data_IF_907376801611
#
_entry.id   IF_907376801611
#
_cell.length_a   1.000
_cell.length_b   1.000
_cell.length_c   1.000
_cell.angle_alpha   90.00
_cell.angle_beta   90.00
_cell.angle_gamma   90.00
#
_symmetry.space_group_name_H-M   'P 1'
#
loop_
_entity.id
_entity.type
_entity.pdbx_description
1 polymer ?
#
# COMPACT_ATOMS: atom_id res chain seq x y z
N UNK A 1 9.51 -37.32 26.18
CA UNK A 1 10.79 -36.60 25.57
C UNK A 1 10.75 -36.56 24.16
N UNK A 2 10.15 -35.52 23.01
CA UNK A 2 9.64 -36.34 21.89
C UNK A 2 10.43 -35.44 20.93
N UNK A 3 10.84 -36.23 19.78
CA UNK A 3 11.70 -35.83 19.11
C UNK A 3 11.08 -35.07 17.83
N UNK A 4 10.97 -33.66 17.56
CA UNK A 4 10.70 -32.44 17.13
C UNK A 4 11.51 -32.02 16.78
N UNK A 5 12.97 -31.96 16.82
CA UNK A 5 14.02 -31.32 16.59
C UNK A 5 14.43 -32.37 15.16
N UNK A 6 14.08 -33.41 14.70
CA UNK A 6 14.83 -34.31 13.56
C UNK A 6 13.76 -33.76 12.22
N UNK A 7 12.45 -33.52 12.05
CA UNK A 7 11.66 -33.28 11.54
C UNK A 7 12.20 -31.87 10.71
N UNK A 8 12.41 -31.02 11.74
CA UNK A 8 13.04 -29.62 11.09
C UNK A 8 14.28 -29.09 10.29
N UNK A 9 15.08 -30.45 10.63
CA UNK A 9 16.47 -30.53 9.92
C UNK A 9 16.30 -31.15 8.95
N UNK A 10 15.27 -32.01 8.49
CA UNK A 10 15.30 -32.87 7.37
C UNK A 10 14.89 -31.67 6.26
N UNK A 11 13.28 -31.12 6.62
CA UNK A 11 12.82 -30.22 6.17
C UNK A 11 14.03 -28.86 5.27
N UNK A 12 14.62 -28.87 5.71
CA UNK A 12 16.31 -27.70 5.90
C UNK A 12 16.96 -28.15 4.46
N UNK A 13 17.28 -29.26 4.74
CA UNK A 13 18.07 -29.69 3.75
C UNK A 13 17.83 -30.49 2.07
N UNK A 14 15.98 -29.93 2.09
CA UNK A 14 15.56 -30.32 0.78
C UNK A 14 15.47 -29.28 0.41
N UNK A 15 15.31 -27.71 0.64
CA UNK A 15 15.18 -26.71 0.33
C UNK A 15 16.72 -26.25 -0.37
N UNK A 16 16.85 -25.96 -1.27
CA UNK A 16 17.93 -25.60 -2.06
C UNK A 16 18.60 -24.01 -1.29
N UNK A 17 20.29 -23.96 -1.80
CA UNK A 17 20.46 -22.99 -0.62
C UNK A 17 19.85 -21.44 -1.48
N UNK A 18 19.56 -21.42 -2.34
CA UNK A 18 19.07 -20.28 -2.81
C UNK A 18 18.21 -19.72 -1.56
N UNK A 19 16.83 -20.62 -1.51
CA UNK A 19 15.41 -20.13 -0.83
C UNK A 19 15.74 -20.20 0.78
N UNK A 20 16.69 -20.75 1.32
CA UNK A 20 17.09 -20.17 2.58
C UNK A 20 17.98 -19.01 3.05
N UNK A 21 18.25 -18.59 1.76
CA UNK A 21 19.02 -17.30 1.64
C UNK A 21 18.23 -16.25 1.59
N UNK A 22 16.96 -16.06 1.51
CA UNK A 22 15.97 -15.15 1.70
C UNK A 22 15.28 -14.79 2.66
N UNK A 23 14.64 -15.92 2.94
CA UNK A 23 13.78 -16.39 4.02
C UNK A 23 14.53 -15.65 5.66
N UNK A 24 13.52 -14.75 6.02
CA UNK A 24 14.04 -14.21 7.17
C UNK A 24 13.17 -14.36 8.42
N UNK A 25 13.43 -14.72 9.86
CA UNK A 25 11.99 -15.19 11.09
C UNK A 25 10.91 -16.09 10.07
N UNK A 26 10.00 -15.81 10.69
CA UNK A 26 8.39 -16.59 10.58
C UNK A 26 8.16 -15.79 9.23
N UNK A 27 8.06 -14.27 9.23
CA UNK A 27 7.19 -13.75 8.07
C UNK A 27 8.10 -12.53 7.02
N UNK A 28 9.15 -12.38 7.69
CA UNK A 28 10.14 -11.33 6.51
C UNK A 28 11.03 -12.16 5.34
N UNK A 29 10.87 -11.77 4.36
CA UNK A 29 11.58 -12.02 3.11
C UNK A 29 12.41 -11.17 2.97
N UNK A 30 14.05 -10.92 2.47
CA UNK A 30 14.73 -10.12 1.90
C UNK A 30 15.62 -10.30 0.56
N UNK A 31 15.14 -10.07 -0.51
CA UNK A 31 15.60 -9.71 -1.84
C UNK A 31 16.71 -10.16 -1.84
N UNK A 32 17.82 -11.53 -2.20
CA UNK A 32 19.00 -11.68 -2.88
C UNK A 32 19.20 -10.65 -4.29
N UNK A 33 18.09 -10.66 -5.00
CA UNK A 33 17.82 -9.52 -6.46
C UNK A 33 17.08 -8.52 -6.31
N UNK A 34 17.06 -7.51 -5.40
CA UNK A 34 16.01 -6.51 -4.90
C UNK A 34 15.65 -5.67 -6.18
N UNK A 35 14.20 -5.73 -6.54
CA UNK A 35 13.52 -5.25 -7.70
C UNK A 35 13.97 -3.37 -7.63
N UNK A 36 13.65 -3.26 -8.68
CA UNK A 36 14.32 -1.62 -8.84
C UNK A 36 11.93 -1.81 -8.89
N UNK A 37 11.96 -0.21 -8.01
CA UNK A 37 10.70 0.33 -7.86
C UNK A 37 11.32 1.77 -9.51
N UNK A 38 10.42 1.23 -10.95
CA UNK A 38 10.81 2.15 -12.00
C UNK A 38 9.95 3.26 -12.28
N UNK A 39 8.83 3.27 -11.95
CA UNK A 39 8.05 3.99 -11.99
C UNK A 39 6.98 4.39 -10.65
N UNK A 40 6.68 5.03 -10.56
CA UNK A 40 4.88 5.55 -10.24
C UNK A 40 4.04 6.48 -10.37
N UNK A 41 3.29 6.71 -10.68
CA UNK A 41 2.22 7.66 -10.57
C UNK A 41 0.27 7.94 -9.76
N UNK A 42 0.27 9.19 -9.70
CA UNK A 42 -0.79 9.55 -8.48
C UNK A 42 -1.75 10.22 -9.34
N UNK A 43 -3.08 9.75 -8.81
CA UNK A 43 -4.34 10.27 -9.78
C UNK A 43 -5.40 10.56 -8.56
N UNK A 44 -5.81 11.81 -8.01
CA UNK A 44 -6.60 12.38 -7.04
C UNK A 44 -7.67 13.17 -7.55
N UNK A 45 -8.57 13.09 -6.42
CA UNK A 45 -10.10 13.84 -6.58
C UNK A 45 -9.72 15.35 -5.71
N UNK A 46 -10.98 16.25 -6.11
CA UNK A 46 -10.79 17.14 -5.76
C UNK A 46 -10.63 17.92 -4.49
N UNK A 47 -11.49 16.87 -3.51
CA UNK A 47 -10.97 17.06 -1.68
C UNK A 47 -9.30 17.17 -1.44
N UNK A 48 -8.24 16.06 -2.25
CA UNK A 48 -7.22 15.60 -2.11
C UNK A 48 -6.32 16.92 -2.87
N UNK A 49 -6.48 17.07 -3.69
CA UNK A 49 -6.10 18.42 -4.44
C UNK A 49 -5.90 19.75 -3.49
N UNK A 50 -7.00 19.68 -3.36
CA UNK A 50 -7.27 20.99 -1.90
C UNK A 50 -6.09 20.93 -0.68
N UNK A 51 -5.84 19.58 -0.52
CA UNK A 51 -4.75 19.11 0.83
C UNK A 51 -3.23 19.51 0.85
N UNK A 52 -2.75 19.20 1.64
CA UNK A 52 -1.13 19.90 1.69
C UNK A 52 -0.39 18.76 0.85
N UNK A 53 -0.47 17.90 0.25
CA UNK A 53 -0.24 17.29 -0.90
C UNK A 53 -0.50 17.17 -2.45
N UNK A 54 -1.44 18.39 -2.34
CA UNK A 54 -2.28 18.42 -3.78
C UNK A 54 -1.27 18.97 -4.97
N UNK A 55 0.06 19.64 -4.73
CA UNK A 55 0.98 19.65 -5.88
C UNK A 55 1.74 18.71 -6.42
N UNK A 56 1.71 17.68 -5.46
CA UNK A 56 2.37 16.48 -5.25
C UNK A 56 2.18 15.60 -6.36
N UNK A 57 0.57 15.19 -6.52
CA UNK A 57 0.14 14.45 -7.64
C UNK A 57 -0.19 14.27 -8.94
N UNK A 58 -0.23 13.37 -9.79
CA UNK A 58 0.56 13.60 -11.13
C UNK A 58 -0.98 13.89 -12.24
N UNK A 59 -2.18 14.01 -11.82
CA UNK A 59 -2.91 14.29 -11.50
C UNK A 59 -4.13 14.40 -10.97
N UNK A 60 -4.62 15.75 -11.13
CA UNK A 60 -6.01 15.47 -9.83
C UNK A 60 -6.96 16.49 -10.97
N UNK A 61 -8.37 15.85 -10.37
CA UNK A 61 -9.49 16.12 -10.76
C UNK A 61 -10.54 17.29 -10.50
N UNK A 62 -11.15 17.89 -10.56
CA UNK A 62 -12.13 19.27 -9.72
C UNK A 62 -13.53 18.34 -9.78
N UNK A 63 -13.91 16.96 -10.76
CA UNK A 63 -14.76 16.25 -11.21
C UNK A 63 -14.54 14.99 -10.57
N UNK A 64 -15.39 14.69 -9.02
CA UNK A 64 -15.28 13.71 -8.68
C UNK A 64 -15.47 12.36 -9.66
N UNK A 65 -16.50 12.87 -10.32
CA UNK A 65 -16.79 11.61 -10.86
C UNK A 65 -15.93 11.17 -12.78
N UNK A 66 -14.82 11.92 -12.29
CA UNK A 66 -13.54 11.76 -13.38
C UNK A 66 -14.50 11.64 -14.97
N UNK A 67 -15.66 12.38 -15.83
CA UNK A 67 -15.85 12.41 -16.41
C UNK A 67 -16.98 11.10 -16.62
N UNK A 68 -17.33 10.00 -15.83
CA UNK A 68 -18.07 8.86 -15.98
C UNK A 68 -19.55 9.43 -15.36
N UNK A 69 -20.33 8.26 -15.72
CA UNK A 69 -21.80 8.77 -15.09
C UNK A 69 -21.89 7.77 -13.62
N UNK A 70 -21.15 7.39 -13.07
CA UNK A 70 -21.26 6.36 -11.65
C UNK A 70 -19.78 6.62 -10.71
N UNK A 71 -19.67 6.46 -9.49
CA UNK A 71 -18.52 6.63 -8.85
C UNK A 71 -17.81 5.13 -9.19
N UNK A 72 -18.43 4.14 -9.39
CA UNK A 72 -17.51 2.91 -9.46
C UNK A 72 -16.75 2.83 -10.99
N UNK A 73 -17.17 3.98 -12.15
CA UNK A 73 -16.68 3.90 -13.34
C UNK A 73 -15.51 5.31 -12.89
N UNK A 74 -16.08 5.92 -11.92
CA UNK A 74 -15.37 7.44 -12.03
C UNK A 74 -13.72 6.29 -11.16
N UNK A 75 -13.94 5.57 -10.23
CA UNK A 75 -13.13 5.15 -9.52
C UNK A 75 -12.05 4.03 -10.66
N UNK A 76 -12.65 3.47 -11.67
CA UNK A 76 -11.90 2.86 -12.12
C UNK A 76 -11.53 3.61 -13.49
N UNK A 77 -11.64 4.55 -13.89
CA UNK A 77 -11.01 5.68 -14.86
C UNK A 77 -9.98 6.22 -14.04
N UNK A 78 -10.18 6.18 -12.60
CA UNK A 78 -8.77 6.93 -11.87
C UNK A 78 -7.66 5.73 -12.28
N UNK A 79 -8.00 4.46 -12.01
CA UNK A 79 -7.25 3.55 -11.83
C UNK A 79 -6.59 3.28 -13.48
N UNK A 80 -7.52 3.41 -14.30
CA UNK A 80 -6.69 3.36 -15.60
C UNK A 80 -5.11 4.38 -15.84
N UNK A 81 -6.14 6.04 -15.73
CA UNK A 81 -5.23 6.81 -15.40
C UNK A 81 -3.91 6.74 -14.67
N UNK A 82 -3.88 5.77 -13.58
CA UNK A 82 -3.07 5.56 -13.12
C UNK A 82 -1.73 4.54 -13.58
N UNK A 83 -2.37 3.83 -14.00
CA UNK A 83 -1.41 2.69 -14.44
C UNK A 83 -0.84 2.83 -16.40
N UNK A 84 -1.49 4.04 -16.68
CA UNK A 84 -1.15 4.19 -17.95
C UNK A 84 0.18 5.41 -18.17
N UNK A 85 -0.11 6.63 -16.53
CA UNK A 85 0.25 7.46 -16.54
C UNK A 85 1.59 6.70 -16.07
N UNK A 86 1.72 5.81 -15.07
CA UNK A 86 3.02 5.05 -14.19
C UNK A 86 3.94 4.32 -15.70
N UNK A 87 3.42 3.56 -16.67
CA UNK A 87 3.67 3.01 -18.05
C UNK A 87 4.57 4.23 -18.61
N UNK A 88 4.10 5.38 -18.85
CA UNK A 88 4.11 6.14 -19.40
C UNK A 88 5.33 6.85 -19.14
N UNK A 89 5.62 6.90 -18.02
CA UNK A 89 7.35 7.37 -17.09
C UNK A 89 8.09 6.68 -16.87
N UNK A 90 7.76 4.76 -17.01
CA UNK A 90 8.74 3.76 -17.12
C UNK A 90 9.28 3.84 -18.47
N UNK A 91 8.29 4.31 -19.25
CA UNK A 91 8.89 3.47 -20.92
C UNK A 91 8.96 2.31 -21.68
N UNK A 92 8.31 1.49 -20.34
CA UNK A 92 8.23 0.22 -20.60
C UNK A 92 6.94 -0.38 -21.84
N UNK A 93 7.05 -0.87 -22.61
CA UNK A 93 5.70 -1.71 -23.47
C UNK A 93 4.59 -1.93 -22.09
N UNK A 94 3.17 -2.09 -22.79
CA UNK A 94 2.45 -2.40 -21.23
C UNK A 94 2.41 -4.11 -21.79
N UNK A 95 2.76 -4.23 -22.79
CA UNK A 95 2.94 -6.07 -23.27
C UNK A 95 4.10 -6.70 -23.02
N UNK A 96 4.89 -5.94 -21.77
CA UNK A 96 6.10 -6.52 -21.55
C UNK A 96 6.01 -6.63 -20.16
N UNK A 97 4.65 -6.43 -19.87
CA UNK A 97 4.26 -6.62 -18.33
C UNK A 97 3.55 -7.77 -17.79
N UNK A 98 4.32 -8.73 -16.85
CA UNK A 98 3.95 -10.09 -16.80
C UNK A 98 2.16 -10.40 -16.50
N UNK A 99 2.77 -9.61 -15.20
CA UNK A 99 1.16 -9.50 -14.46
C UNK A 99 1.03 -8.18 -13.95
N UNK A 100 -0.16 -8.07 -13.79
CA UNK A 100 -0.73 -6.75 -12.70
C UNK A 100 -1.46 -7.34 -11.31
N UNK A 101 -1.06 -6.72 -10.18
CA UNK A 101 -1.19 -7.16 -9.17
C UNK A 101 -2.57 -5.65 -8.44
N UNK A 102 -3.53 -5.77 -8.72
CA UNK A 102 -4.47 -4.90 -8.31
C UNK A 102 -5.96 -4.96 -7.68
N UNK A 103 -6.29 -4.00 -6.75
CA UNK A 103 -7.94 -3.98 -6.00
C UNK A 103 -8.02 -2.67 -5.83
N UNK A 104 -9.01 -2.83 -5.11
CA UNK A 104 -9.94 -1.58 -4.63
C UNK A 104 -11.11 -1.76 -3.35
N UNK A 105 -11.26 -0.53 -2.70
CA UNK A 105 -12.89 -1.26 -1.59
C UNK A 105 -13.81 -1.82 -1.74
N UNK A 106 -14.13 -1.71 -3.14
CA UNK A 106 -15.62 -2.54 -3.49
C UNK A 106 -15.51 -3.80 -4.01
N UNK A 107 -16.87 -4.75 -3.49
CA UNK A 107 -17.29 -5.96 -3.45
C UNK A 107 -16.81 -6.47 -5.01
N UNK A 108 -16.24 -7.67 -4.90
CA UNK A 108 -15.64 -7.91 -5.94
C UNK A 108 -14.46 -7.45 -7.09
N UNK A 109 -14.03 -6.22 -6.42
CA UNK A 109 -12.90 -5.67 -6.97
C UNK A 109 -13.02 -4.97 -8.39
N UNK A 110 -14.62 -4.67 -8.12
CA UNK A 110 -15.43 -4.00 -9.24
C UNK A 110 -14.82 -3.02 -10.30
N UNK A 111 -13.95 -2.04 -9.33
CA UNK A 111 -13.63 -0.82 -9.78
C UNK A 111 -11.96 -0.76 -10.92
N UNK A 112 -11.18 -2.56 -9.92
CA UNK A 112 -9.97 -3.03 -10.53
C UNK A 112 -10.14 -3.49 -11.56
N UNK A 113 -12.10 -4.58 -11.74
CA UNK A 113 -11.63 -4.73 -13.11
C UNK A 113 -12.41 -4.14 -13.70
N UNK A 114 -12.66 -3.15 -14.08
CA UNK A 114 -13.13 -2.29 -15.41
C UNK A 114 -12.23 -1.43 -15.65
N UNK A 115 -11.32 -1.28 -14.64
CA UNK A 115 -9.98 0.37 -14.72
C UNK A 115 -9.08 -0.33 -15.24
N UNK A 116 -8.73 -1.79 -15.31
CA UNK A 116 -7.72 -2.13 -16.05
C UNK A 116 -7.91 -3.39 -17.23
N UNK A 117 -9.14 -3.24 -17.68
CA UNK A 117 -9.82 -4.61 -18.68
C UNK A 117 -8.91 -4.20 -19.79
N UNK A 118 -8.95 -2.57 -20.45
CA UNK A 118 -8.30 -1.95 -21.46
C UNK A 118 -6.69 -2.34 -21.65
N UNK A 119 -6.21 -2.31 -20.51
CA UNK A 119 -4.79 -2.95 -20.49
C UNK A 119 -4.32 -4.11 -20.82
N UNK A 120 -5.11 -4.97 -20.79
CA UNK A 120 -5.12 -6.96 -21.49
C UNK A 120 -3.82 -7.01 -20.84
N UNK A 121 -3.77 -6.98 -19.56
CA UNK A 121 -2.51 -7.58 -18.78
C UNK A 121 -2.89 -8.70 -17.75
N UNK A 122 -2.66 -9.88 -17.68
CA UNK A 122 -3.62 -10.90 -17.03
C UNK A 122 -2.90 -10.09 -15.81
N UNK A 123 -4.47 -10.22 -14.64
CA UNK A 123 -4.32 -9.88 -13.25
C UNK A 123 -4.72 -10.70 -12.25
N UNK A 124 -3.81 -10.49 -11.02
CA UNK A 124 -4.62 -10.88 -9.87
C UNK A 124 -5.62 -10.07 -8.94
N UNK A 125 -6.30 -9.81 -8.61
CA UNK A 125 -6.96 -9.28 -8.23
C UNK A 125 -7.14 -9.29 -7.01
N UNK A 126 -6.89 -8.40 -5.92
CA UNK A 126 -6.75 -8.87 -4.50
C UNK A 126 -7.43 -7.63 -3.21
N UNK A 127 -7.96 -8.10 -2.48
CA UNK A 127 -8.95 -7.68 -1.11
C UNK A 127 -7.66 -7.63 0.24
N UNK A 128 -7.05 -6.90 0.21
CA UNK A 128 -7.22 -6.93 2.13
C UNK A 128 -7.35 -5.36 2.44
N UNK A 129 -8.48 -4.89 2.31
CA UNK A 129 -9.13 -3.57 2.40
C UNK A 129 -7.91 -2.24 2.28
N UNK A 130 -8.15 -1.30 2.89
CA UNK A 130 -6.64 -0.45 2.62
C UNK A 130 -5.68 -0.44 2.75
N UNK A 131 -5.26 -2.15 2.92
CA UNK A 131 -3.69 -2.44 2.96
C UNK A 131 -3.26 -2.89 1.66
N UNK A 132 -4.08 -3.08 0.68
CA UNK A 132 -3.92 -3.53 -0.79
C UNK A 132 -2.98 -3.37 -1.45
N UNK A 133 -2.71 -1.71 -1.52
CA UNK A 133 -1.31 -0.99 -1.78
C UNK A 133 -0.29 -1.70 -1.34
N UNK A 134 -0.36 -2.26 -0.34
CA UNK A 134 1.41 -3.25 0.30
C UNK A 134 1.00 -4.53 0.26
N UNK A 135 -0.28 -5.01 -0.13
CA UNK A 135 -0.20 -6.42 -0.80
C UNK A 135 -0.01 -6.50 -2.06
N UNK A 136 -0.48 -5.41 -2.85
CA UNK A 136 -0.18 -5.68 -4.84
C UNK A 136 1.37 -5.53 -4.76
N UNK A 137 1.82 -4.43 -4.08
CA UNK A 137 3.26 -4.39 -4.44
C UNK A 137 4.42 -5.09 -3.98
N UNK A 138 4.32 -5.85 -2.64
CA UNK A 138 4.79 -6.62 -2.03
C UNK A 138 4.39 -8.26 -2.91
N UNK A 139 3.23 -8.20 -3.71
CA UNK A 139 3.14 -9.67 -4.62
C UNK A 139 4.42 -9.22 -5.76
N UNK A 140 3.84 -7.92 -6.67
CA UNK A 140 4.52 -7.27 -7.72
C UNK A 140 6.14 -7.66 -7.38
N UNK A 141 6.69 -7.35 -5.96
CA UNK A 141 8.10 -7.61 -6.03
C UNK A 141 8.70 -8.58 -5.75
N UNK A 142 8.19 -9.31 -5.02
CA UNK A 142 8.25 -11.09 -4.64
C UNK A 142 8.47 -11.99 -6.06
N UNK A 143 7.42 -11.24 -7.22
CA UNK A 143 6.91 -12.14 -8.47
C UNK A 143 8.88 -11.33 -9.60
N UNK A 144 8.90 -10.21 -9.46
CA UNK A 144 10.08 -10.10 -9.61
C UNK A 144 11.32 -10.88 -9.06
N UNK A 145 11.47 -10.69 -8.19
CA UNK A 145 12.42 -11.82 -7.62
C UNK A 145 12.89 -12.92 -7.82
N UNK A 146 11.30 -13.24 -8.03
CA UNK A 146 11.57 -15.26 -7.81
C UNK A 146 11.85 -15.06 -9.83
N UNK A 147 11.69 -14.60 -10.28
CA UNK A 147 12.00 -14.29 -11.86
C UNK A 147 10.80 -14.66 -12.66
N UNK A 148 9.86 -14.37 -12.34
CA UNK A 148 8.27 -14.76 -12.94
C UNK A 148 8.07 -14.16 -14.12
N UNK A 149 8.77 -12.73 -14.04
CA UNK A 149 8.78 -11.83 -15.50
C UNK A 149 9.85 -10.70 -14.78
N UNK A 150 10.09 -9.74 -15.72
CA UNK A 150 10.98 -8.39 -15.48
C UNK A 150 10.15 -7.11 -15.18
N UNK A 151 8.65 -7.63 -15.08
CA UNK A 151 8.02 -5.80 -15.31
C UNK A 151 6.68 -6.89 -14.73
N UNK A 152 6.02 -6.39 -13.36
CA UNK A 152 4.89 -6.10 -12.74
C UNK A 152 4.50 -4.83 -12.25
N UNK A 153 3.21 -5.09 -12.67
CA UNK A 153 2.34 -3.54 -11.90
C UNK A 153 1.03 -3.70 -11.14
N UNK A 154 1.53 -2.95 -10.32
CA UNK A 154 0.53 -3.20 -9.13
C UNK A 154 -0.10 -1.43 -9.08
N UNK A 155 -1.20 -1.67 -8.86
CA UNK A 155 -2.08 -0.51 -8.85
C UNK A 155 -3.45 -0.71 -7.54
N UNK A 156 -3.54 0.36 -7.03
CA UNK A 156 -4.92 0.15 -5.96
C UNK A 156 -5.87 1.65 -5.97
N UNK A 157 -7.03 1.98 -5.74
CA UNK A 157 -7.79 2.94 -5.52
C UNK A 157 -8.47 3.20 -4.41
N UNK A 158 -8.99 3.87 -4.57
CA UNK A 158 -10.13 4.40 -3.55
C UNK A 158 -11.23 5.56 -3.57
N UNK A 159 -12.59 5.55 -3.85
CA UNK A 159 -13.06 6.82 -4.06
C UNK A 159 -14.20 6.71 -2.97
N UNK A 160 -14.41 7.88 -2.84
CA UNK A 160 -15.27 8.72 -1.64
C UNK A 160 -16.67 7.79 -1.61
N UNK A 161 -17.19 8.39 -2.99
CA UNK A 161 -18.59 7.74 -3.17
C UNK A 161 -18.92 6.71 -3.09
N UNK A 162 -18.29 5.79 -3.97
CA UNK A 162 -18.12 4.54 -3.57
C UNK A 162 -18.11 3.55 -3.13
N UNK A 163 -17.10 4.04 -1.86
CA UNK A 163 -16.39 2.83 -0.40
C UNK A 163 -17.55 3.74 0.21
N UNK A 164 -18.26 5.36 0.44
CA UNK A 164 -18.61 4.90 1.28
C UNK A 164 -20.41 4.38 1.32
N UNK A 165 -20.68 4.32 -0.15
CA UNK A 165 -22.37 3.54 -0.09
C UNK A 165 -22.17 2.07 0.09
N UNK A 166 -20.80 1.93 -0.02
CA UNK A 166 -21.05 0.10 0.20
C UNK A 166 -21.00 0.16 1.95
N UNK A 167 -20.14 0.95 2.45
CA UNK A 167 -19.91 0.70 3.90
C UNK A 167 -20.46 1.56 5.17
N UNK A 168 -21.27 2.69 4.40
CA UNK A 168 -22.13 3.69 5.82
C UNK A 168 -23.19 3.99 4.73
N UNK A 169 -24.12 2.98 4.13
CA UNK A 169 -25.33 3.36 3.14
C UNK A 169 -26.17 3.68 4.71
N UNK A 170 -26.99 4.19 4.88
CA UNK A 170 -27.59 5.32 3.35
C UNK A 170 -26.54 6.28 3.37
N UNK A 171 -25.93 6.56 2.05
CA UNK A 171 -24.67 7.51 1.91
C UNK A 171 -25.03 9.17 2.37
N UNK A 172 -26.83 9.65 2.32
CA UNK A 172 -27.23 10.78 3.24
C UNK A 172 -26.76 10.94 4.45
N UNK A 173 -26.48 9.71 5.30
CA UNK A 173 -25.35 10.27 6.50
C UNK A 173 -24.01 10.44 6.36
N UNK A 174 -23.52 10.18 5.36
CA UNK A 174 -21.98 9.96 5.41
C UNK A 174 -21.68 11.17 6.26
N UNK A 175 -21.74 12.27 6.55
CA UNK A 175 -21.22 14.04 6.73
C UNK A 175 -21.57 13.14 8.17
N UNK A 176 -22.15 12.30 8.80
CA UNK A 176 -22.63 12.56 10.37
C UNK A 176 -21.87 11.09 10.88
N UNK A 177 -20.47 11.99 11.04
CA UNK A 177 -19.14 10.70 11.48
C UNK A 177 -19.12 11.18 12.60
N UNK A 178 -18.44 10.09 14.12
CA UNK A 178 -17.60 10.44 14.71
C UNK A 178 -16.36 11.10 14.50
N UNK A 179 -15.75 11.94 15.61
CA UNK A 179 -14.47 12.11 15.77
C UNK A 179 -13.34 10.88 14.99
N UNK A 180 -13.76 9.98 15.78
CA UNK A 180 -12.99 8.55 15.09
C UNK A 180 -12.98 7.93 14.43
N UNK A 181 -13.83 8.51 13.08
CA UNK A 181 -14.05 8.43 11.66
C UNK A 181 -12.91 8.72 10.82
N UNK A 182 -12.54 8.16 10.06
CA UNK A 182 -11.78 8.55 8.79
C UNK A 182 -12.90 9.10 7.82
N UNK A 183 -12.09 10.34 6.75
CA UNK A 183 -12.65 10.30 5.47
C UNK A 183 -11.67 9.33 4.32
N UNK A 184 -12.87 8.33 3.86
CA UNK A 184 -12.26 7.93 2.47
C UNK A 184 -11.28 8.89 1.05
N UNK A 185 -10.56 8.02 0.96
CA UNK A 185 -9.88 9.11 -0.21
C UNK A 185 -10.01 8.79 -1.17
N UNK A 186 -9.81 9.91 -2.28
CA UNK A 186 -10.42 9.80 -3.88
C UNK A 186 -9.00 9.67 -4.32
N UNK A 187 -8.44 8.72 -4.39
CA UNK A 187 -6.98 8.25 -5.54
C UNK A 187 -6.76 7.15 -5.66
N UNK A 188 -5.94 7.45 -6.75
CA UNK A 188 -5.88 5.79 -6.95
C UNK A 188 -3.60 6.21 -6.83
N UNK A 189 -3.15 5.09 -6.80
CA UNK A 189 -1.55 4.79 -6.97
C UNK A 189 -0.82 3.67 -7.87
N UNK A 190 -0.49 3.66 -8.70
CA UNK A 190 0.12 2.76 -9.93
C UNK A 190 1.93 2.91 -10.00
N UNK A 191 2.31 1.73 -9.49
CA UNK A 191 3.45 1.23 -9.44
C UNK A 191 3.91 0.28 -11.09
N UNK A 192 5.46 0.57 -11.11
CA UNK A 192 5.95 -0.23 -12.14
C UNK A 192 7.19 -0.91 -11.39
N UNK A 193 7.54 -2.43 -10.87
CA UNK A 193 7.97 -2.78 -10.34
C UNK A 193 9.02 -3.66 -11.47
N UNK A 194 10.36 -3.64 -11.64
CA UNK A 194 10.83 -4.53 -12.48
C UNK A 194 12.53 -4.67 -12.14
N UNK A 195 13.02 -5.80 -12.97
CA UNK A 195 13.82 -7.07 -12.41
C UNK A 195 15.51 -5.85 -12.81
N UNK A 196 15.35 -5.04 -13.76
CA UNK A 196 16.64 -4.18 -13.99
C UNK A 196 15.90 -2.95 -14.33
N UNK A 197 17.16 -1.85 -14.93
CA UNK A 197 16.75 -0.44 -14.86
C UNK A 197 17.05 -0.62 -16.56
N UNK A 198 15.85 0.04 -17.01
CA UNK A 198 16.19 0.07 -18.65
C UNK A 198 17.01 0.46 -19.57
N UNK A 199 17.60 -0.47 -19.94
CA UNK A 199 18.91 -0.03 -20.89
C UNK A 199 18.81 0.88 -22.02
N UNK A 200 19.38 2.14 -22.12
CA UNK A 200 19.11 2.67 -22.48
C UNK A 200 20.00 2.28 -24.26
N UNK A 201 19.01 2.11 -25.11
CA UNK A 201 19.54 1.91 -26.65
C UNK A 201 19.91 2.87 -27.43
N UNK A 202 21.12 2.70 -27.70
CA UNK A 202 21.98 3.71 -28.05
C UNK A 202 21.84 4.04 -29.39
N UNK A 203 20.45 4.63 -29.65
CA UNK A 203 20.10 5.57 -31.03
C UNK A 203 19.98 6.49 -30.36
N UNK A 204 20.78 7.59 -31.03
CA UNK A 204 21.31 9.25 -30.72
C UNK A 204 19.41 9.97 -31.00
N UNK A 205 18.72 9.53 -30.52
CA UNK A 205 17.08 10.12 -30.28
C UNK A 205 16.07 9.67 -29.03
N UNK A 206 16.78 10.87 -28.26
CA UNK A 206 16.24 10.64 -26.71
C UNK A 206 16.23 9.44 -26.03
N UNK A 207 17.38 10.04 -25.00
CA UNK A 207 17.49 8.54 -23.51
C UNK A 207 15.73 8.66 -22.91
N UNK A 208 14.98 7.49 -23.52
CA UNK A 208 14.29 7.67 -22.08
C UNK A 208 14.69 6.97 -20.77
N UNK A 209 14.47 7.44 -19.59
CA UNK A 209 14.72 6.61 -18.19
C UNK A 209 13.82 6.81 -18.15
N UNK A 210 13.95 5.61 -17.09
CA UNK A 210 12.97 5.45 -16.19
C UNK A 210 12.40 6.30 -14.74
N UNK A 211 11.49 6.26 -14.10
CA UNK A 211 11.09 7.77 -14.10
C UNK A 211 12.42 7.96 -12.54
N UNK A 212 12.32 6.68 -11.81
CA UNK A 212 13.15 6.33 -10.77
C UNK A 212 14.51 5.40 -10.88
N UNK A 213 15.51 5.62 -10.37
CA UNK A 213 16.82 4.97 -10.35
C UNK A 213 17.02 4.61 -9.47
N UNK A 214 17.13 5.15 -8.16
CA UNK A 214 17.65 4.27 -7.27
C UNK A 214 16.58 3.88 -6.14
N UNK A 215 15.82 3.81 -6.38
CA UNK A 215 15.00 2.96 -5.61
C UNK A 215 14.58 1.83 -5.69
N UNK A 216 14.70 0.87 -4.77
CA UNK A 216 14.33 -0.62 -4.81
C UNK A 216 13.77 -0.83 -3.44
N UNK A 217 13.05 -2.34 -3.69
CA UNK A 217 12.30 -3.37 -2.92
C UNK A 217 13.29 -4.12 -2.13
N UNK A 218 13.46 -4.16 -1.22
CA UNK A 218 14.84 -4.54 -0.69
C UNK A 218 14.04 -5.81 -0.05
N UNK A 219 13.20 -5.92 0.61
CA UNK A 219 12.28 -7.27 1.22
C UNK A 219 11.02 -6.74 1.42
N UNK A 220 10.51 -7.70 2.37
CA UNK A 220 8.78 -7.72 2.95
C UNK A 220 8.45 -7.71 4.04
N UNK A 221 8.07 -7.73 4.98
CA UNK A 221 7.32 -8.76 5.85
C UNK A 221 5.66 -8.75 5.71
N UNK A 222 5.31 -9.90 5.53
CA UNK A 222 3.58 -10.59 5.08
C UNK A 222 2.85 -10.37 6.53
N UNK A 223 2.17 -9.94 6.76
CA UNK A 223 1.37 -9.85 8.14
C UNK A 223 0.35 -10.36 8.24
N UNK A 224 -0.32 -10.87 9.24
CA UNK A 224 -1.18 -11.76 9.59
C UNK A 224 -2.81 -11.24 9.63
N UNK A 225 -3.65 -11.75 10.10
CA UNK A 225 -4.93 -11.29 10.57
C UNK A 225 -4.92 -10.83 11.89
N UNK A 226 -5.02 -9.88 12.28
CA UNK A 226 -5.15 -9.42 13.97
C UNK A 226 -6.25 -8.63 14.42
N UNK A 227 -6.79 -9.79 15.18
CA UNK A 227 -8.45 -9.09 15.78
C UNK A 227 -8.13 -9.13 17.53
N UNK A 228 -8.39 -7.96 17.96
CA UNK A 228 -8.59 -7.76 18.91
C UNK A 228 -9.89 -7.64 19.86
N UNK A 229 -11.19 -7.73 19.07
CA UNK A 229 -12.60 -8.15 19.28
C UNK A 229 -13.10 -6.62 19.15
N UNK A 230 -12.31 -5.31 18.53
CA UNK A 230 -13.12 -4.09 18.25
C UNK A 230 -14.61 -4.29 17.38
N UNK A 231 -15.52 -3.66 17.96
CA UNK A 231 -16.97 -3.79 17.36
C UNK A 231 -17.04 -2.25 16.55
N UNK A 232 -16.39 -1.28 17.16
CA UNK A 232 -16.48 -0.01 16.13
C UNK A 232 -16.17 0.02 14.86
N UNK A 233 -17.12 0.25 13.93
CA UNK A 233 -16.47 0.36 12.55
C UNK A 233 -16.35 1.83 12.13
N UNK A 234 -16.38 2.32 12.80
CA UNK A 234 -16.37 4.49 12.89
C UNK A 234 -15.08 3.86 13.44
N UNK A 235 -14.67 3.46 14.02
CA UNK A 235 -13.28 3.78 14.65
C UNK A 235 -11.90 2.34 14.46
N UNK A 236 -11.74 2.47 12.77
CA UNK A 236 -11.04 1.64 11.90
C UNK A 236 -9.63 1.95 12.57
N UNK A 237 -8.95 3.04 12.73
CA UNK A 237 -7.53 3.55 13.20
C UNK A 237 -7.38 1.85 14.07
N UNK A 238 -8.34 2.10 15.06
CA UNK A 238 -8.25 1.52 16.59
C UNK A 238 -8.39 -0.30 16.07
N UNK A 239 -8.94 -0.74 15.46
CA UNK A 239 -8.99 -2.02 14.46
C UNK A 239 -7.70 -2.36 13.70
N UNK A 240 -7.20 -1.27 12.97
CA UNK A 240 -5.85 -1.62 12.25
C UNK A 240 -4.54 -1.43 13.07
N UNK A 241 -4.28 -0.68 14.54
CA UNK A 241 -3.37 -0.47 15.35
C UNK A 241 -2.58 -1.70 15.72
N UNK A 242 -3.45 -2.87 16.03
CA UNK A 242 -2.67 -4.22 16.53
C UNK A 242 -2.15 -4.80 15.49
N UNK A 243 -2.53 -4.71 14.08
CA UNK A 243 -2.01 -5.30 13.15
C UNK A 243 -0.80 -4.91 12.49
N UNK A 244 -0.92 -3.52 12.48
CA UNK A 244 0.49 -2.42 12.19
C UNK A 244 1.35 -2.87 12.80
N UNK A 245 1.13 -2.94 14.53
CA UNK A 245 1.92 -3.56 15.41
C UNK A 245 2.49 -4.83 15.45
N UNK A 246 2.19 -5.67 15.22
CA UNK A 246 2.01 -6.74 15.11
C UNK A 246 3.39 -6.97 13.59
N UNK A 247 3.20 -6.36 12.71
CA UNK A 247 3.94 -6.70 11.44
C UNK A 247 5.68 -5.50 12.00
N UNK A 248 4.97 -4.35 12.11
CA UNK A 248 6.09 -3.38 12.38
C UNK A 248 6.83 -4.57 13.28
N UNK A 249 6.76 -4.49 14.40
CA UNK A 249 7.26 -5.73 15.54
C UNK A 249 7.82 -6.76 15.14
N UNK A 250 7.18 -8.05 14.41
CA UNK A 250 7.86 -9.12 13.34
C UNK A 250 9.12 -8.44 12.73
N UNK A 251 8.80 -7.35 11.81
CA UNK A 251 9.96 -6.98 11.10
C UNK A 251 11.08 -6.81 11.62
N UNK A 252 11.32 -5.68 12.85
CA UNK A 252 12.32 -6.09 13.37
C UNK A 252 13.01 -7.17 14.15
N UNK A 253 12.05 -8.09 14.79
CA UNK A 253 12.55 -9.16 15.42
C UNK A 253 13.23 -10.18 14.25
N UNK A 254 12.32 -10.38 13.00
CA UNK A 254 12.90 -11.24 12.11
C UNK A 254 14.63 -10.78 11.13
N UNK A 255 14.36 -9.74 11.53
CA UNK A 255 15.68 -8.90 10.86
C UNK A 255 16.87 -8.54 11.54
N UNK A 256 16.42 -8.43 12.98
CA UNK A 256 17.18 -7.98 14.00
C UNK A 256 17.39 -6.46 14.06
N UNK A 257 16.45 -5.53 13.76
CA UNK A 257 16.41 -4.09 13.70
C UNK A 257 15.43 -3.69 14.51
N UNK A 258 15.65 -2.43 14.69
CA UNK A 258 15.32 -1.07 15.86
C UNK A 258 14.58 -0.20 14.41
N UNK A 259 13.67 1.09 15.32
CA UNK A 259 13.12 1.67 14.42
C UNK A 259 14.45 3.15 13.96
N UNK A 260 15.58 2.69 14.62
CA UNK A 260 16.89 3.73 14.44
C UNK A 260 17.80 2.61 13.05
N UNK A 261 17.18 1.66 12.97
CA UNK A 261 17.45 1.06 11.07
C UNK A 261 16.85 1.33 10.16
N UNK A 262 15.81 2.84 10.11
CA UNK A 262 14.82 3.36 9.39
C UNK A 262 15.06 5.03 9.61
N UNK A 263 15.14 5.51 8.26
CA UNK A 263 14.92 7.34 8.44
C UNK A 263 13.32 7.54 9.06
N UNK A 264 12.41 6.70 8.56
CA UNK A 264 11.09 6.60 8.56
C UNK A 264 10.34 5.25 8.70
N UNK A 265 9.14 5.15 9.26
CA UNK A 265 8.51 4.18 9.63
C UNK A 265 6.74 4.68 9.01
N UNK A 266 6.05 4.00 8.17
CA UNK A 266 5.29 4.63 7.36
C UNK A 266 4.03 3.77 7.33
N UNK A 267 2.77 4.11 8.49
CA UNK A 267 1.72 3.86 7.97
C UNK A 267 0.49 4.41 6.67
N UNK A 268 -0.01 3.46 6.42
CA UNK A 268 -1.21 3.84 5.44
C UNK A 268 -2.19 5.20 5.64
N UNK A 269 -3.21 4.59 6.58
CA UNK A 269 -4.19 5.34 7.10
C UNK A 269 -4.35 4.78 8.71
N UNK A 270 -3.59 4.83 9.81
CA UNK A 270 -3.91 4.81 11.06
C UNK A 270 -4.85 6.33 11.62
N UNK A 271 -4.88 7.05 10.70
CA UNK A 271 -4.96 8.31 11.61
C UNK A 271 -4.72 8.68 12.94
N UNK A 272 -5.40 9.62 13.58
CA UNK A 272 -4.49 10.26 15.13
C UNK A 272 -4.73 9.28 16.13
N UNK A 273 -5.83 8.40 16.21
CA UNK A 273 -6.05 7.54 16.95
C UNK A 273 -5.30 6.09 16.53
N UNK A 274 -5.02 6.00 15.61
CA UNK A 274 -4.95 4.27 15.98
C UNK A 274 -3.09 4.75 15.35
N UNK A 275 -2.46 6.05 14.99
CA UNK A 275 -1.08 6.32 15.48
C UNK A 275 -1.44 5.85 17.09
N UNK A 276 -1.69 7.00 18.25
CA UNK A 276 -1.50 7.26 19.02
C UNK A 276 -1.75 4.98 19.79
N UNK A 277 -2.37 4.85 19.03
CA UNK A 277 -2.80 3.36 19.98
C UNK A 277 -1.21 2.36 19.42
N UNK A 278 -1.45 3.16 18.14
CA UNK A 278 -0.09 1.36 17.65
C UNK A 278 1.27 2.24 18.63
N UNK A 279 1.48 3.80 19.15
CA UNK A 279 2.61 4.37 19.94
C UNK A 279 2.73 3.46 21.42
N UNK A 280 1.48 3.28 22.03
CA UNK A 280 1.29 2.70 23.22
C UNK A 280 1.70 1.22 22.93
N UNK A 281 1.06 0.21 21.92
CA UNK A 281 1.30 -0.92 21.80
C UNK A 281 2.70 -0.92 21.48
N UNK A 282 3.36 0.13 20.29
CA UNK A 282 4.68 -0.25 19.85
C UNK A 282 5.89 0.26 21.54
N UNK A 283 5.75 0.68 22.13
CA UNK A 283 5.99 0.79 23.16
C UNK A 283 5.89 0.08 24.39
N UNK A 284 4.78 -1.45 24.37
CA UNK A 284 4.92 -1.88 25.59
C UNK A 284 5.61 -3.10 24.74
N UNK A 285 6.07 -2.99 23.78
CA UNK A 285 7.16 -3.99 23.09
C UNK A 285 8.44 -3.75 23.19
N UNK A 286 9.12 -2.70 24.15
CA UNK A 286 10.05 -1.98 24.38
C UNK A 286 10.61 -0.97 23.18
N UNK A 287 9.96 -0.59 22.34
CA UNK A 287 10.24 -0.08 20.78
C UNK A 287 9.46 1.63 20.92
N UNK A 288 9.90 2.77 20.69
CA UNK A 288 9.55 3.82 21.13
C UNK A 288 9.94 4.22 19.52
N UNK A 289 8.75 4.09 18.54
CA UNK A 289 8.77 4.54 17.21
C UNK A 289 8.39 6.40 16.88
N UNK A 290 7.74 7.01 17.85
CA UNK A 290 7.52 8.18 17.87
C UNK A 290 7.95 9.08 16.96
N UNK A 291 9.34 9.28 16.60
CA UNK A 291 10.36 10.03 16.03
C UNK A 291 9.95 10.04 14.60
N UNK A 292 10.06 8.25 14.44
CA UNK A 292 10.30 8.17 12.86
C UNK A 292 8.96 7.73 12.50
N UNK A 293 8.07 8.33 12.83
CA UNK A 293 5.86 7.70 12.66
C UNK A 293 5.84 8.87 11.37
N UNK A 294 5.33 8.30 10.13
CA UNK A 294 4.30 8.97 9.69
C UNK A 294 3.49 8.21 9.24
N UNK A 295 2.44 8.99 8.85
CA UNK A 295 0.99 8.28 8.70
C UNK A 295 0.41 8.86 7.20
N UNK A 296 0.05 8.09 6.26
CA UNK A 296 -0.13 8.93 4.88
C UNK A 296 -1.50 9.47 5.21
N UNK A 297 -3.02 8.93 6.18
CA UNK A 297 -4.27 9.79 5.89
C UNK A 297 -3.79 10.79 7.07
N UNK A 298 -2.70 10.91 8.14
CA UNK A 298 -2.53 12.04 9.02
C UNK A 298 -1.91 12.83 7.68
N UNK A 299 -0.78 12.89 6.23
CA UNK A 299 -0.27 14.05 5.49
C UNK A 299 -0.98 14.08 4.27
N UNK A 300 -2.34 13.65 3.92
CA UNK A 300 -2.45 13.54 2.73
C UNK A 300 -4.07 15.01 3.09
N UNK A 301 -4.25 15.27 4.07
CA UNK A 301 -5.36 16.37 4.17
C UNK A 301 -5.04 16.96 5.34
N UNK A 302 -5.64 18.37 5.44
CA UNK A 302 -5.27 19.53 6.51
C UNK A 302 -6.24 19.12 7.43
N UNK A 303 -5.87 18.86 9.17
CA UNK A 303 -7.01 18.41 9.96
C UNK A 303 -7.88 19.03 10.36
N UNK A 304 -6.93 20.50 9.76
CA UNK A 304 -8.20 22.23 10.89
C UNK A 304 -9.17 22.38 9.97
N UNK A 305 -8.67 22.01 8.19
CA UNK A 305 -9.51 22.76 7.00
C UNK A 305 -10.36 22.13 6.47
N UNK A 306 -9.84 20.88 6.33
CA UNK A 306 -10.86 19.67 5.60
C UNK A 306 -11.80 18.63 6.21
N UNK A 307 -12.10 19.04 7.48
CA UNK A 307 -12.99 18.05 8.13
C UNK A 307 -13.06 16.95 7.60
N UNK A 308 -12.14 16.32 8.13
CA UNK A 308 -11.10 14.70 7.70
C UNK A 308 -11.24 13.94 9.08
N UNK A 309 -11.69 14.62 10.71
CA UNK A 309 -11.67 13.89 11.78
C UNK A 309 -10.10 13.01 12.00
N UNK A 310 -10.68 11.54 11.56
CA UNK A 310 -9.19 11.20 12.04
C UNK A 310 -8.30 11.19 10.73
N UNK A 311 -8.39 12.16 9.82
CA UNK A 311 -7.19 11.54 8.89
C UNK A 311 -8.16 10.94 7.48
N UNK A 312 -7.36 10.65 6.32
CA UNK A 312 -7.64 9.87 5.34
C UNK A 312 -7.71 8.63 5.32
N UNK A 313 -8.21 7.56 4.65
CA UNK A 313 -8.56 6.24 4.61
C UNK A 313 -8.30 5.81 3.07
N UNK A 314 -8.12 4.51 3.03
CA UNK A 314 -8.39 3.74 1.93
C UNK A 314 -7.12 2.88 1.49
N UNK A 315 -7.44 2.04 0.16
CA UNK A 315 -5.90 2.24 0.02
C UNK A 315 -5.88 3.01 -1.56
N UNK A 316 -6.36 3.99 -1.89
CA UNK A 316 -5.64 4.76 -2.49
C UNK A 316 -5.10 5.61 -1.44
N UNK A 317 -5.52 5.72 -0.28
CA UNK A 317 -4.58 6.58 0.18
C UNK A 317 -3.25 6.80 0.79
N UNK A 318 -2.78 5.41 0.85
CA UNK A 318 -1.52 4.86 0.68
C UNK A 318 -0.76 4.60 -0.22
N UNK A 319 -1.31 4.36 -1.24
CA UNK A 319 -0.54 4.31 -2.71
C UNK A 319 -0.72 5.80 -3.39
N UNK A 320 -1.04 6.62 -3.18
CA UNK A 320 -1.31 8.25 -4.03
C UNK A 320 -0.39 8.42 -3.45
N UNK A 321 -0.40 8.72 -1.69
CA UNK A 321 0.53 9.28 -0.71
C UNK A 321 2.71 8.47 -1.29
N UNK A 322 2.40 7.46 -1.20
CA UNK A 322 3.18 6.86 -1.43
C UNK A 322 4.27 7.22 -2.92
N UNK A 323 3.48 7.54 -4.15
CA UNK A 323 3.62 7.83 -5.47
C UNK A 323 3.87 9.36 -5.38
N UNK A 324 3.02 10.11 -4.78
CA UNK A 324 3.48 11.53 -5.04
C UNK A 324 4.60 11.97 -3.80
N UNK A 325 4.45 11.32 -2.99
CA UNK A 325 5.47 12.43 -1.99
C UNK A 325 6.28 11.66 -1.32
N UNK A 326 6.49 10.31 -0.83
CA UNK A 326 7.75 9.41 -0.51
C UNK A 326 8.30 9.02 -1.19
N UNK A 327 8.28 8.60 -2.80
CA UNK A 327 9.19 8.39 -3.34
C UNK A 327 10.44 8.80 -3.76
N UNK A 328 9.54 10.37 -4.04
CA UNK A 328 10.27 11.53 -4.50
C UNK A 328 11.62 11.67 -3.40
N UNK A 329 11.09 11.74 -2.44
CA UNK A 329 12.76 12.20 -1.32
C UNK A 329 13.24 11.14 -1.03
N UNK A 330 12.76 9.46 -1.54
CA UNK A 330 13.71 8.35 -1.65
C UNK A 330 14.78 8.83 -2.72
N UNK A 331 14.50 8.64 -3.72
CA UNK A 331 15.13 9.24 -5.10
C UNK A 331 15.91 10.08 -5.01
N UNK A 332 15.35 11.24 -4.30
CA UNK A 332 16.53 12.20 -4.31
C UNK A 332 17.43 12.40 -3.00
N UNK A 333 17.26 10.89 -2.14
CA UNK A 333 18.25 10.90 -1.44
C UNK A 333 18.26 11.38 0.06
N UNK A 334 16.91 11.91 0.41
CA UNK A 334 16.30 12.50 1.66
C UNK A 334 16.11 11.67 2.80
N UNK A 335 15.58 10.94 2.04
CA UNK A 335 15.59 9.44 3.27
C UNK A 335 16.02 8.27 2.40
N UNK A 336 17.00 7.34 2.75
CA UNK A 336 17.62 5.80 2.71
C UNK A 336 17.14 4.36 2.49
N UNK A 337 16.06 4.93 3.33
CA UNK A 337 15.70 3.35 4.22
C UNK A 337 14.30 3.47 5.15
N UNK A 338 12.81 3.22 4.42
CA UNK A 338 11.58 2.82 5.20
C UNK A 338 11.28 2.03 5.26
N UNK A 339 9.90 1.87 6.15
CA UNK A 339 9.59 0.87 6.00
C UNK A 339 7.36 1.22 5.86
N UNK A 340 7.29 0.85 4.88
CA UNK A 340 6.00 1.37 4.28
C UNK A 340 5.04 0.21 4.44
N UNK A 341 4.08 0.72 5.61
CA UNK A 341 3.14 -0.18 5.90
C UNK A 341 1.75 0.15 6.04
N UNK A 342 0.89 -0.21 4.97
CA UNK A 342 -0.68 -0.11 4.38
C UNK A 342 -0.92 -1.04 5.47
N UNK A 343 -2.22 -0.01 6.33
CA UNK A 343 -2.94 -1.15 7.05
C UNK A 343 -4.54 -1.11 6.47
N UNK A 344 -4.80 -2.52 7.10
CA UNK A 344 -6.29 -2.27 6.74
C UNK A 344 -7.64 -3.14 7.52
N UNK A 345 -8.93 -2.77 7.47
CA UNK A 345 -10.06 -2.70 8.22
C UNK A 345 -10.80 -3.96 7.46
N UNK A 346 -10.97 -4.89 7.82
CA UNK A 346 -11.40 -6.31 7.25
C UNK A 346 -12.53 -6.06 7.71
N UNK A 347 -13.21 -4.95 7.35
CA UNK A 347 -14.97 -4.63 7.69
C UNK A 347 -15.90 -5.49 6.65
N UNK A 348 -16.50 -6.35 6.78
CA UNK A 348 -18.02 -7.03 6.48
C UNK A 348 -19.36 -5.96 7.08
N UNK A 349 -19.95 -5.28 6.05
CA UNK A 349 -21.43 -4.92 6.93
C UNK A 349 -22.43 -5.91 6.80
N UNK A 350 -21.90 -6.71 6.45
CA UNK A 350 -23.18 -7.88 7.52
C UNK A 350 -22.52 -8.50 8.35
N UNK A 351 -21.36 -9.20 8.36
CA UNK A 351 -20.58 -9.80 9.90
C UNK A 351 -20.94 -8.66 11.21
N UNK A 352 -20.63 -7.40 10.63
CA UNK A 352 -20.91 -6.40 11.31
C UNK A 352 -21.90 -5.96 12.19
N UNK A 353 -23.56 -6.19 10.98
CA UNK A 353 -24.53 -5.59 11.91
C UNK A 353 -24.86 -7.13 12.36
N UNK A 354 -24.40 -7.98 11.74
CA UNK A 354 -24.55 -9.46 13.06
C UNK A 354 -23.73 -9.20 14.28
N UNK A 355 -22.66 -8.44 14.87
CA UNK A 355 -22.37 -8.28 15.98
C UNK A 355 -20.51 -8.94 15.89
N UNK A 356 -20.20 -9.31 14.74
CA UNK A 356 -18.81 -9.54 14.67
C UNK A 356 -17.85 -8.47 14.95
N UNK A 357 -16.73 -8.84 15.21
CA UNK A 357 -15.49 -7.72 15.60
C UNK A 357 -14.97 -7.19 13.99
N UNK A 358 -14.18 -6.21 14.21
CA UNK A 358 -13.57 -6.06 12.70
C UNK A 358 -12.20 -6.22 12.78
N UNK A 359 -11.33 -7.54 12.12
CA UNK A 359 -10.10 -7.38 12.29
C UNK A 359 -9.19 -6.76 11.69
N UNK A 360 -8.06 -6.74 11.81
CA UNK A 360 -6.88 -5.78 11.17
C UNK A 360 -5.78 -6.53 10.56
N UNK A 361 -5.27 -6.04 9.19
CA UNK A 361 -4.36 -6.59 8.59
C UNK A 361 -3.20 -5.41 7.95
N UNK A 362 -1.93 -5.93 7.78
CA UNK A 362 -0.69 -5.03 7.92
C UNK A 362 -0.31 -6.20 7.02
N UNK A 363 0.98 -5.22 5.53
CA UNK A 363 1.82 -5.81 5.41
C UNK A 363 2.94 -4.57 4.70
N UNK A 364 4.07 -4.97 5.59
CA UNK A 364 5.18 -4.27 5.30
C UNK A 364 6.27 -4.47 3.77
N UNK A 365 6.41 -2.94 3.67
CA UNK A 365 7.61 -3.37 2.30
C UNK A 365 8.78 -2.57 2.85
N UNK A 366 9.58 -2.92 2.44
CA UNK A 366 11.27 -2.18 2.48
C UNK A 366 11.45 -1.49 1.68
N UNK A 367 11.65 -0.14 1.42
CA UNK A 367 12.22 0.69 0.18
C UNK A 367 13.21 1.15 0.79
N UNK A 368 14.45 1.03 -0.31
CA UNK A 368 15.62 1.81 0.09
C UNK A 368 15.79 2.44 -1.40
N UNK A 369 17.01 3.66 -1.11
CA UNK A 369 17.76 4.57 -1.95
C UNK A 369 19.01 3.39 -2.29
N UNK A 370 19.45 3.76 -3.48
CA UNK A 370 20.60 2.10 -3.64
C UNK A 370 21.32 3.24 -4.55
#
# INVERSE_FOLDING_TARGET
>A
MNDTGNKNRAVESERGPFYLSQLRGAQSIVFTKAPYLLSAASVAGSKEAQGPLGKCFDLTNEDDLFGAETWEEAESNMQKEACVLALGKSHVDPKSVRYLFGGDLLRQGIATSMGVEDLQIPIFGLYGACSTSGEALALAAMSVAAGYGDYMLAVTSSHFGSAEKEFRFPLGYANQRPLSAHWTVTASGAFLVGSHLNKIHSDKQRQRKSQFRHIRITGVTIGKIVDFGLKDSQNMGACMAPAATDTIYRNFQDLGRTQEDYDQIITGDLGYIGQSILFDLMKSRGYDIRKKHMDCGMTIFDQETQDTHAGGSGCGCAASTLASYILPKIENGEWKKILFVPTGALMSTVSFNEGASVPGIAHAIMIEHC
#
